data_IF_381298222236
#
_entry.id   IF_381298222236
#
_cell.length_a   1.000
_cell.length_b   1.000
_cell.length_c   1.000
_cell.angle_alpha   90.00
_cell.angle_beta   90.00
_cell.angle_gamma   90.00
#
_symmetry.space_group_name_H-M   'P 1'
#
loop_
_entity.id
_entity.type
_entity.pdbx_description
1 polymer ?
#
# COMPACT_ATOMS: atom_id res chain seq x y z
N UNK A 1 -40.29 -17.23 -36.99
CA UNK A 1 -39.04 -16.59 -37.69
C UNK A 1 -38.07 -17.95 -37.37
N UNK A 2 -36.88 -18.80 -37.83
CA UNK A 2 -36.01 -19.23 -37.99
C UNK A 2 -34.88 -18.70 -37.35
N UNK A 3 -33.84 -19.27 -36.27
CA UNK A 3 -33.04 -18.27 -35.82
C UNK A 3 -31.81 -19.05 -37.36
N UNK A 4 -31.12 -17.52 -37.66
CA UNK A 4 -29.92 -17.91 -38.26
C UNK A 4 -28.81 -18.02 -37.71
N UNK A 5 -27.95 -19.02 -38.56
CA UNK A 5 -26.63 -19.28 -38.14
C UNK A 5 -25.54 -17.72 -38.56
N UNK A 6 -25.97 -16.80 -39.28
CA UNK A 6 -25.31 -15.46 -39.21
C UNK A 6 -23.92 -15.28 -38.33
N UNK A 7 -23.48 -16.31 -38.01
CA UNK A 7 -21.86 -16.34 -37.74
C UNK A 7 -21.66 -14.87 -36.90
N UNK A 8 -21.36 -15.33 -35.39
CA UNK A 8 -20.30 -14.56 -34.41
C UNK A 8 -19.05 -13.91 -34.93
N UNK A 9 -18.60 -14.47 -36.21
CA UNK A 9 -17.16 -14.36 -37.00
C UNK A 9 -17.78 -13.05 -37.45
N UNK A 10 -18.36 -11.88 -37.36
CA UNK A 10 -18.80 -10.30 -37.52
C UNK A 10 -18.58 -9.57 -36.03
N UNK A 11 -18.66 -10.57 -35.24
CA UNK A 11 -18.33 -9.76 -33.81
C UNK A 11 -16.89 -9.52 -33.38
N UNK A 12 -16.36 -8.43 -33.56
CA UNK A 12 -15.27 -7.77 -33.25
C UNK A 12 -14.81 -8.34 -31.61
N UNK A 13 -15.46 -9.14 -30.89
CA UNK A 13 -14.94 -9.07 -29.41
C UNK A 13 -13.53 -9.73 -29.07
N UNK A 14 -12.70 -10.21 -30.43
CA UNK A 14 -11.42 -10.83 -30.75
C UNK A 14 -10.15 -10.16 -30.56
N UNK A 15 -10.99 -8.20 -30.70
CA UNK A 15 -9.59 -7.71 -30.65
C UNK A 15 -10.19 -6.43 -29.32
N UNK A 16 -8.49 -6.76 -28.51
CA UNK A 16 -8.39 -5.87 -27.58
C UNK A 16 -9.13 -5.04 -27.48
N UNK A 17 -9.44 -3.57 -26.77
CA UNK A 17 -9.48 -2.47 -26.99
C UNK A 17 -7.48 -2.11 -27.47
N UNK A 18 -6.77 -2.39 -28.34
CA UNK A 18 -6.59 -1.35 -29.28
C UNK A 18 -7.04 -0.21 -29.11
N UNK A 19 -6.41 1.16 -28.27
CA UNK A 19 -6.67 2.43 -28.40
C UNK A 19 -6.73 2.55 -30.29
N UNK A 20 -7.40 2.09 -31.29
CA UNK A 20 -6.86 2.40 -32.28
C UNK A 20 -7.82 3.88 -32.94
N UNK A 21 -6.94 4.58 -32.80
CA UNK A 21 -7.06 5.72 -33.44
C UNK A 21 -7.55 5.36 -35.10
N UNK A 22 -8.10 4.75 -35.50
CA UNK A 22 -8.24 4.29 -36.90
C UNK A 22 -8.94 5.81 -37.32
N UNK A 23 -8.43 6.74 -37.65
CA UNK A 23 -8.60 8.15 -38.29
C UNK A 23 -9.35 8.98 -37.06
N UNK A 24 -8.71 8.90 -35.93
CA UNK A 24 -8.73 9.80 -34.92
C UNK A 24 -9.95 10.00 -34.13
N UNK A 25 -11.05 8.81 -34.42
CA UNK A 25 -12.28 8.19 -33.73
C UNK A 25 -12.01 7.27 -32.95
N UNK A 26 -12.50 7.10 -31.39
CA UNK A 26 -12.41 6.41 -30.51
C UNK A 26 -13.42 4.94 -30.67
N UNK A 27 -12.66 3.61 -31.49
CA UNK A 27 -13.69 2.53 -31.84
C UNK A 27 -13.48 1.42 -30.69
N UNK A 28 -15.02 1.09 -29.85
CA UNK A 28 -14.97 0.42 -28.97
C UNK A 28 -15.82 1.37 -27.56
N UNK A 29 -16.38 0.65 -26.96
CA UNK A 29 -17.05 1.41 -25.76
C UNK A 29 -16.16 1.49 -24.80
N UNK A 30 -16.07 2.71 -24.13
CA UNK A 30 -15.29 3.57 -23.85
C UNK A 30 -15.49 2.75 -22.03
N UNK A 31 -14.63 1.50 -22.11
CA UNK A 31 -15.12 1.03 -20.71
C UNK A 31 -13.46 0.85 -20.22
N UNK A 32 -13.58 1.00 -18.63
CA UNK A 32 -12.60 1.36 -17.57
C UNK A 32 -11.62 0.26 -17.38
N UNK A 33 -10.39 0.45 -16.73
CA UNK A 33 -9.50 -1.04 -16.48
C UNK A 33 -10.47 -1.90 -15.80
N UNK A 34 -11.04 -1.18 -14.87
CA UNK A 34 -11.57 -1.94 -13.61
C UNK A 34 -13.38 -2.64 -14.20
N UNK A 35 -13.39 -2.78 -14.87
CA UNK A 35 -15.08 -2.50 -15.82
C UNK A 35 -15.59 -4.25 -15.20
N UNK A 36 -14.97 -5.03 -15.25
CA UNK A 36 -15.05 -6.63 -14.65
C UNK A 36 -15.67 -6.40 -13.09
N UNK A 37 -15.20 -5.58 -12.46
CA UNK A 37 -15.61 -5.61 -10.85
C UNK A 37 -16.71 -4.34 -10.81
N UNK A 38 -17.48 -3.57 -11.55
CA UNK A 38 -18.60 -3.01 -11.52
C UNK A 38 -20.00 -3.60 -10.79
N UNK A 39 -19.71 -4.60 -10.70
CA UNK A 39 -21.09 -5.40 -10.33
C UNK A 39 -21.31 -5.46 -8.34
N UNK A 40 -19.68 -5.45 -8.21
CA UNK A 40 -19.95 -4.88 -6.85
C UNK A 40 -19.89 -3.92 -5.94
N UNK A 41 -20.28 -2.69 -6.84
CA UNK A 41 -20.98 -1.65 -6.85
C UNK A 41 -22.63 -2.01 -6.17
N UNK A 42 -23.20 -2.92 -7.01
CA UNK A 42 -24.36 -3.25 -6.68
C UNK A 42 -24.78 -4.12 -5.56
N UNK A 43 -23.21 -4.99 -5.36
CA UNK A 43 -23.51 -5.69 -4.46
C UNK A 43 -23.06 -5.02 -2.57
N UNK A 44 -22.81 -4.35 -2.23
CA UNK A 44 -22.54 -3.14 -1.83
C UNK A 44 -23.66 -2.58 -1.19
N UNK A 45 -24.79 -2.25 -1.94
CA UNK A 45 -25.63 -1.34 -1.61
C UNK A 45 -26.67 -2.64 -2.13
N UNK A 46 -27.09 -4.09 -1.90
CA UNK A 46 -27.70 -5.18 -2.82
C UNK A 46 -29.59 -4.77 -2.09
N UNK A 47 -29.57 -4.13 -0.81
CA UNK A 47 -30.77 -4.01 -0.48
C UNK A 47 -31.65 -2.22 -1.03
N UNK A 48 -30.37 -1.71 -1.84
CA UNK A 48 -31.37 -1.27 -2.85
C UNK A 48 -31.22 -1.06 -4.10
N UNK A 49 -29.87 -1.80 -4.71
CA UNK A 49 -30.09 -1.86 -5.82
C UNK A 49 -31.17 -2.20 -6.88
N UNK A 50 -31.49 -1.60 -7.58
CA UNK A 50 -32.26 -1.75 -8.86
C UNK A 50 -31.79 -3.23 -9.82
N UNK A 51 -30.74 -3.58 -9.86
CA UNK A 51 -30.54 -4.79 -10.54
C UNK A 51 -30.82 -5.82 -9.82
N UNK A 52 -30.67 -6.05 -8.75
CA UNK A 52 -31.03 -7.34 -7.69
C UNK A 52 -32.48 -7.04 -7.66
N UNK A 53 -33.21 -5.96 -7.44
CA UNK A 53 -34.42 -6.25 -7.61
C UNK A 53 -35.38 -6.44 -8.74
N UNK A 54 -34.65 -6.62 -9.88
CA UNK A 54 -35.07 -6.56 -11.54
C UNK A 54 -34.21 -7.85 -11.61
N UNK A 55 -33.98 -9.11 -10.93
CA UNK A 55 -33.35 -10.93 -11.19
C UNK A 55 -34.76 -11.31 -11.55
N UNK A 56 -34.48 -12.37 -12.59
CA UNK A 56 -35.38 -13.18 -12.81
C UNK A 56 -35.58 -14.08 -11.59
N UNK A 57 -36.76 -14.84 -11.46
CA UNK A 57 -37.43 -15.37 -10.62
C UNK A 57 -36.47 -16.85 -10.17
N UNK A 58 -35.92 -17.11 -11.05
CA UNK A 58 -35.20 -18.51 -11.15
C UNK A 58 -34.18 -18.34 -11.16
N UNK A 59 -33.34 -16.80 -10.47
CA UNK A 59 -32.17 -16.24 -10.01
C UNK A 59 -32.11 -17.12 -8.90
N UNK A 60 -30.89 -18.11 -8.27
CA UNK A 60 -30.59 -18.81 -7.56
C UNK A 60 -29.26 -18.51 -6.69
N UNK A 61 -28.38 -17.72 -7.07
CA UNK A 61 -27.24 -17.51 -6.79
C UNK A 61 -27.18 -16.80 -5.98
N UNK A 62 -26.24 -17.17 -4.94
CA UNK A 62 -26.16 -16.04 -3.63
C UNK A 62 -25.06 -15.17 -3.65
N UNK A 63 -24.79 -14.45 -2.75
CA UNK A 63 -23.83 -13.21 -3.76
C UNK A 63 -22.10 -13.94 -3.08
N UNK A 64 -21.64 -14.95 -2.74
CA UNK A 64 -20.52 -15.88 -2.58
C UNK A 64 -19.80 -15.90 -3.76
N UNK A 65 -21.28 -16.81 -5.09
CA UNK A 65 -21.27 -16.82 -6.17
C UNK A 65 -20.89 -15.76 -7.27
N UNK A 66 -21.70 -15.08 -7.03
CA UNK A 66 -21.58 -13.31 -7.73
C UNK A 66 -19.78 -12.96 -7.45
N UNK A 67 -19.54 -12.74 -6.28
CA UNK A 67 -18.21 -12.48 -6.03
C UNK A 67 -17.19 -13.01 -6.52
N UNK A 68 -17.60 -14.36 -6.63
CA UNK A 68 -16.34 -15.80 -7.41
C UNK A 68 -16.12 -15.15 -8.68
N UNK A 69 -17.50 -14.81 -8.64
CA UNK A 69 -17.65 -14.99 -10.78
C UNK A 69 -16.63 -13.79 -11.22
N UNK A 70 -16.96 -12.42 -10.31
CA UNK A 70 -16.10 -11.66 -10.49
C UNK A 70 -14.92 -11.40 -10.55
N UNK A 71 -14.53 -12.11 -9.37
CA UNK A 71 -13.11 -12.42 -9.04
C UNK A 71 -12.43 -12.83 -10.12
N UNK A 72 -13.15 -13.94 -10.75
CA UNK A 72 -12.67 -15.18 -12.04
C UNK A 72 -12.66 -14.75 -13.05
N UNK A 73 -13.76 -13.43 -13.65
CA UNK A 73 -13.96 -12.98 -14.78
C UNK A 73 -12.45 -11.94 -14.45
N UNK A 74 -12.36 -11.34 -13.45
CA UNK A 74 -11.18 -10.43 -13.27
C UNK A 74 -9.71 -10.86 -13.62
N UNK A 75 -9.47 -12.02 -13.26
CA UNK A 75 -8.20 -12.95 -12.75
C UNK A 75 -8.29 -13.77 -14.37
N UNK A 76 -9.40 -14.30 -15.18
CA UNK A 76 -8.73 -14.38 -16.33
C UNK A 76 -8.44 -13.53 -17.47
N UNK A 77 -9.18 -11.86 -17.28
CA UNK A 77 -9.18 -11.03 -17.96
C UNK A 77 -7.59 -10.57 -17.98
N UNK A 78 -6.79 -10.49 -16.52
CA UNK A 78 -5.53 -9.67 -16.10
C UNK A 78 -4.46 -10.81 -16.99
N UNK A 79 -4.63 -12.13 -16.76
CA UNK A 79 -4.05 -12.95 -18.11
C UNK A 79 -4.31 -13.56 -19.05
N UNK A 80 -4.98 -12.85 -20.00
CA UNK A 80 -5.37 -12.51 -21.27
C UNK A 80 -4.53 -11.57 -21.65
N UNK A 81 -4.68 -10.43 -20.70
CA UNK A 81 -3.90 -9.47 -20.63
C UNK A 81 -2.64 -9.08 -20.33
N UNK A 82 -1.61 -10.02 -20.10
CA UNK A 82 -0.36 -10.26 -19.32
C UNK A 82 0.88 -9.43 -20.22
N UNK A 83 0.32 -9.51 -21.99
CA UNK A 83 1.64 -8.76 -22.40
C UNK A 83 1.11 -7.42 -22.83
N UNK A 84 -0.32 -6.71 -22.36
CA UNK A 84 -0.80 -5.46 -22.88
C UNK A 84 -0.90 -4.94 -21.65
N UNK A 85 0.47 -4.17 -21.15
CA UNK A 85 0.44 -3.71 -19.65
C UNK A 85 -0.61 -2.46 -20.03
N UNK A 86 -0.66 -1.57 -20.42
CA UNK A 86 -1.59 -0.52 -20.99
C UNK A 86 -3.05 -0.70 -20.96
N UNK A 87 -3.74 -2.27 -21.15
CA UNK A 87 -5.26 -2.79 -20.39
C UNK A 87 -4.87 -3.03 -19.33
N UNK A 88 -4.27 -3.63 -18.41
CA UNK A 88 -4.27 -4.27 -17.44
C UNK A 88 -4.69 -3.07 -16.14
N UNK A 89 -5.10 -3.95 -15.20
CA UNK A 89 -5.68 -3.18 -14.43
C UNK A 89 -4.67 -2.51 -13.44
N UNK A 90 -4.58 -1.00 -13.12
CA UNK A 90 -3.58 -0.39 -12.27
C UNK A 90 -3.68 -1.15 -10.65
N UNK A 91 -2.26 -0.83 -9.91
CA UNK A 91 -2.45 -1.71 -8.43
C UNK A 91 -3.41 -0.66 -7.71
N UNK A 92 -4.36 0.84 -8.02
CA UNK A 92 -4.90 1.54 -7.11
C UNK A 92 -6.66 0.20 -7.91
N UNK A 93 -6.50 0.11 -9.11
CA UNK A 93 -7.94 -0.45 -9.30
C UNK A 93 -8.08 -1.85 -8.58
N UNK A 94 -7.18 -2.53 -8.90
CA UNK A 94 -6.97 -3.72 -8.28
C UNK A 94 -7.08 -3.67 -6.49
N UNK A 95 -6.44 -2.57 -5.78
CA UNK A 95 -6.46 -2.84 -4.55
C UNK A 95 -8.46 -2.20 -3.89
N UNK A 96 -8.60 -1.35 -4.79
CA UNK A 96 -10.12 -0.95 -4.66
C UNK A 96 -11.14 -1.87 -4.81
N UNK A 97 -10.71 -2.42 -6.20
CA UNK A 97 -11.84 -3.42 -5.49
C UNK A 97 -11.62 -4.79 -4.77
N UNK A 98 -10.55 -5.46 -4.18
CA UNK A 98 -10.43 -5.62 -3.55
C UNK A 98 -10.56 -5.15 -2.10
N UNK A 99 -10.80 -3.96 -1.43
CA UNK A 99 -11.46 -3.63 -0.51
C UNK A 99 -12.66 -3.70 -0.67
N UNK A 100 -13.19 -3.14 -1.87
CA UNK A 100 -14.97 -3.30 -1.75
C UNK A 100 -14.88 -4.74 -1.28
N UNK A 101 -14.76 -5.92 -1.69
CA UNK A 101 -14.94 -7.42 -1.42
C UNK A 101 -15.28 -6.97 0.15
N UNK A 102 -14.09 -7.10 1.08
CA UNK A 102 -13.88 -6.84 2.73
C UNK A 102 -15.66 -5.58 2.95
N UNK A 103 -15.52 -4.80 2.30
CA UNK A 103 -16.37 -4.25 2.61
C UNK A 103 -17.99 -4.61 2.30
N UNK A 104 -18.51 -5.55 2.02
CA UNK A 104 -19.79 -6.29 1.96
C UNK A 104 -20.04 -6.89 2.85
N UNK A 105 -19.05 -6.90 3.85
CA UNK A 105 -19.89 -7.37 5.28
C UNK A 105 -20.12 -6.09 6.35
N UNK A 106 -19.84 -4.84 5.58
CA UNK A 106 -19.63 -3.61 6.46
C UNK A 106 -21.28 -3.56 6.53
N UNK A 107 -22.12 -3.16 7.69
CA UNK A 107 -23.24 -2.93 7.94
C UNK A 107 -24.11 -4.28 8.29
N UNK A 108 -23.53 -5.59 8.16
CA UNK A 108 -24.17 -6.89 7.85
C UNK A 108 -24.79 -6.69 9.37
N UNK A 109 -26.00 -7.25 9.93
CA UNK A 109 -25.99 -7.70 11.36
C UNK A 109 -25.34 -8.98 11.11
N UNK A 110 -24.66 -9.06 12.53
CA UNK A 110 -23.75 -10.04 12.71
C UNK A 110 -24.36 -11.28 13.14
N UNK A 111 -25.10 -11.64 12.40
CA UNK A 111 -26.19 -13.40 12.16
C UNK A 111 -24.96 -14.66 12.59
N UNK A 112 -24.79 -15.23 12.82
CA UNK A 112 -23.39 -16.44 13.30
C UNK A 112 -23.55 -17.58 12.01
N UNK A 113 -24.24 -17.44 11.09
CA UNK A 113 -24.86 -18.44 10.44
C UNK A 113 -24.51 -18.08 8.79
N UNK A 114 -24.22 -16.52 8.33
CA UNK A 114 -23.11 -16.01 7.15
C UNK A 114 -21.84 -16.28 7.09
N UNK A 115 -21.65 -17.08 6.57
CA UNK A 115 -20.11 -17.33 6.20
C UNK A 115 -19.28 -15.72 5.63
N UNK A 116 -18.55 -15.27 6.04
CA UNK A 116 -18.28 -13.99 5.66
C UNK A 116 -17.51 -14.28 4.26
N UNK A 117 -17.95 -13.79 3.92
CA UNK A 117 -17.80 -13.44 2.04
C UNK A 117 -16.11 -13.89 1.45
N UNK A 118 -15.17 -12.81 2.35
CA UNK A 118 -13.81 -12.80 2.18
C UNK A 118 -13.29 -13.80 2.81
N UNK A 119 -13.77 -15.02 3.69
CA UNK A 119 -13.10 -15.98 4.17
C UNK A 119 -12.91 -17.23 3.49
N UNK A 120 -14.22 -17.28 2.18
CA UNK A 120 -14.35 -17.81 0.86
C UNK A 120 -13.04 -18.33 0.40
N UNK A 121 -12.63 -20.03 0.45
CA UNK A 121 -11.25 -19.54 0.02
C UNK A 121 -10.75 -19.96 -1.42
N UNK A 122 -12.17 -19.77 -2.47
CA UNK A 122 -12.06 -19.61 -3.94
C UNK A 122 -11.92 -17.71 -3.83
N UNK A 123 -12.84 -16.93 -3.12
CA UNK A 123 -12.83 -15.75 -3.18
C UNK A 123 -11.32 -15.12 -2.49
N UNK A 124 -10.50 -15.97 -1.54
CA UNK A 124 -9.21 -15.59 -1.37
C UNK A 124 -8.17 -16.04 -2.44
N UNK A 125 -8.23 -17.04 -2.80
CA UNK A 125 -7.14 -17.80 -3.66
C UNK A 125 -7.68 -16.82 -4.88
N UNK A 126 -8.91 -16.36 -5.49
CA UNK A 126 -8.83 -15.33 -6.68
C UNK A 126 -8.26 -14.31 -6.37
N UNK A 127 -8.13 -13.74 -5.41
CA UNK A 127 -8.21 -12.21 -4.58
C UNK A 127 -6.49 -11.82 -4.44
N UNK A 128 -5.88 -13.61 -4.13
CA UNK A 128 -4.93 -13.61 -3.98
C UNK A 128 -4.13 -12.99 -5.22
N UNK A 129 -4.39 -13.87 -6.34
CA UNK A 129 -4.05 -14.04 -7.51
C UNK A 129 -4.18 -12.69 -8.27
N UNK A 130 -4.92 -11.43 -8.14
CA UNK A 130 -5.03 -10.80 -8.25
C UNK A 130 -3.92 -9.67 -8.06
N UNK A 131 -4.42 -9.50 -6.67
CA UNK A 131 -3.41 -8.70 -5.99
C UNK A 131 -1.81 -9.47 -6.26
N UNK A 132 -1.48 -9.86 -6.51
CA UNK A 132 -0.15 -10.55 -6.78
C UNK A 132 0.13 -10.20 -8.02
N UNK A 133 -0.51 -10.07 -8.92
CA UNK A 133 -0.24 -9.36 -10.23
C UNK A 133 -0.06 -7.79 -10.04
N UNK A 134 -0.50 -7.16 -9.31
CA UNK A 134 -0.51 -5.81 -8.79
C UNK A 134 0.64 -5.15 -7.72
N UNK A 135 1.26 -6.65 -7.37
CA UNK A 135 2.21 -6.08 -6.34
C UNK A 135 3.69 -5.59 -6.74
N UNK A 136 4.52 -5.12 -5.72
CA UNK A 136 6.03 -5.32 -6.05
C UNK A 136 6.55 -5.69 -6.59
N UNK A 137 6.28 -7.26 -5.86
CA UNK A 137 6.92 -8.06 -6.44
C UNK A 137 6.76 -8.77 -7.77
N UNK A 138 5.60 -8.34 -8.35
CA UNK A 138 4.99 -8.55 -9.79
C UNK A 138 6.08 -8.36 -10.90
N UNK A 139 6.86 -8.05 -10.83
CA UNK A 139 8.37 -7.39 -11.88
C UNK A 139 7.62 -6.83 -12.66
N UNK A 140 6.18 -5.51 -12.73
CA UNK A 140 5.58 -4.84 -13.51
C UNK A 140 6.77 -4.48 -13.66
N UNK A 141 7.19 -3.84 -15.26
CA UNK A 141 7.57 -2.97 -16.07
C UNK A 141 7.74 -1.42 -15.19
N UNK A 142 8.23 -0.86 -14.75
CA UNK A 142 8.24 1.13 -14.24
C UNK A 142 7.47 1.48 -15.21
N UNK A 143 5.80 1.54 -15.14
CA UNK A 143 5.03 2.12 -16.16
C UNK A 143 5.10 3.54 -15.52
N UNK A 144 5.72 4.66 -16.68
CA UNK A 144 5.50 5.77 -16.76
C UNK A 144 4.29 6.20 -16.79
N UNK A 145 3.26 5.92 -17.14
CA UNK A 145 2.09 6.05 -17.29
C UNK A 145 1.10 6.62 -15.99
N UNK A 146 1.26 7.66 -15.23
CA UNK A 146 0.59 7.88 -14.02
C UNK A 146 -0.43 7.10 -13.72
N UNK A 147 -0.06 5.89 -12.86
CA UNK A 147 -1.36 5.48 -12.26
C UNK A 147 -2.63 6.31 -11.79
N UNK A 148 -3.53 6.41 -11.84
CA UNK A 148 -4.92 7.13 -11.43
C UNK A 148 -4.71 6.94 -9.61
N UNK A 149 -4.14 7.61 -8.81
CA UNK A 149 -4.89 7.48 -7.11
C UNK A 149 -5.67 7.01 -7.02
N UNK A 150 -5.76 6.07 -5.91
CA UNK A 150 -6.64 4.99 -5.54
C UNK A 150 -7.98 6.52 -5.46
N UNK A 151 -8.07 7.43 -4.94
CA UNK A 151 -8.94 8.20 -4.56
C UNK A 151 -9.89 8.19 -5.57
N UNK A 152 -8.83 8.46 -7.03
CA UNK A 152 -9.52 8.72 -7.85
C UNK A 152 -10.36 7.51 -8.52
N UNK A 153 -9.81 6.42 -8.51
CA UNK A 153 -10.56 5.14 -8.73
C UNK A 153 -12.03 5.15 -7.86
N UNK A 154 -11.66 5.45 -6.44
CA UNK A 154 -12.42 5.22 -5.56
C UNK A 154 -13.97 6.02 -5.39
N UNK A 155 -13.37 7.38 -5.91
CA UNK A 155 -14.82 8.43 -5.86
C UNK A 155 -15.47 8.05 -7.52
N UNK A 156 -15.26 7.06 -8.34
CA UNK A 156 -15.78 7.10 -9.47
C UNK A 156 -17.08 5.58 -9.22
N UNK A 157 -16.64 5.07 -7.94
CA UNK A 157 -17.73 4.18 -7.47
C UNK A 157 -18.49 4.54 -6.41
N UNK A 158 -17.99 5.48 -5.16
CA UNK A 158 -18.44 5.44 -4.11
C UNK A 158 -19.18 6.89 -4.47
N UNK A 159 -20.83 6.42 -4.08
CA UNK A 159 -22.01 7.28 -4.17
C UNK A 159 -22.53 8.62 -3.52
N UNK A 160 -20.81 9.35 -3.56
CA UNK A 160 -20.85 10.89 -2.70
C UNK A 160 -20.19 10.81 -0.99
N UNK A 161 -20.03 9.40 -0.96
CA UNK A 161 -18.66 9.11 0.99
C UNK A 161 -17.45 9.50 0.01
N UNK A 162 -16.39 10.15 0.56
CA UNK A 162 -15.35 10.60 0.21
C UNK A 162 -14.32 9.42 0.76
N UNK A 163 -13.53 8.75 0.21
CA UNK A 163 -12.69 7.32 0.25
C UNK A 163 -12.34 7.78 1.52
N UNK A 164 -11.76 8.76 2.19
CA UNK A 164 -11.43 8.52 3.94
C UNK A 164 -12.22 8.34 4.66
N UNK A 165 -13.25 8.44 4.12
CA UNK A 165 -14.68 7.92 5.11
C UNK A 165 -14.56 6.25 4.94
N UNK A 166 -14.39 5.52 3.66
CA UNK A 166 -14.95 4.59 3.30
C UNK A 166 -13.83 3.60 3.83
N UNK A 167 -12.24 4.18 3.89
CA UNK A 167 -11.15 3.29 4.72
C UNK A 167 -11.04 3.93 6.02
N UNK A 168 -11.51 4.79 6.72
CA UNK A 168 -12.00 4.56 8.32
C UNK A 168 -12.71 3.34 8.90
N UNK A 169 -14.06 3.29 7.84
CA UNK A 169 -14.76 1.92 7.74
C UNK A 169 -14.14 0.82 7.83
N UNK A 170 -12.73 1.26 6.59
CA UNK A 170 -12.55 -0.63 6.48
C UNK A 170 -11.18 -0.85 7.37
N UNK A 171 -10.65 -0.14 7.98
CA UNK A 171 -9.73 -0.01 8.88
C UNK A 171 -10.59 -0.81 10.10
N UNK A 172 -11.40 0.08 10.38
CA UNK A 172 -12.98 -0.34 11.23
C UNK A 172 -13.06 -1.45 11.83
N UNK A 173 -13.24 -2.01 10.04
CA UNK A 173 -13.72 -3.37 10.23
C UNK A 173 -13.29 -4.12 10.21
N UNK A 174 -11.80 -3.71 10.23
CA UNK A 174 -10.74 -4.85 10.09
C UNK A 174 -10.00 -5.20 11.56
N UNK A 175 -10.19 -4.42 12.50
CA UNK A 175 -9.67 -3.84 13.53
C UNK A 175 -11.24 -5.17 14.21
N UNK A 176 -12.43 -4.84 14.11
CA UNK A 176 -13.48 -5.55 14.60
C UNK A 176 -13.30 -6.74 14.64
N UNK A 177 -13.33 -7.50 13.27
CA UNK A 177 -14.02 -8.92 12.77
C UNK A 177 -12.47 -9.69 12.39
N UNK A 178 -11.46 -8.73 11.58
CA UNK A 178 -10.48 -9.34 10.80
C UNK A 178 -9.15 -9.55 11.40
N UNK A 179 -9.37 -8.93 12.37
CA UNK A 179 -7.74 -9.17 13.73
C UNK A 179 -6.68 -10.22 12.60
N UNK A 180 -5.58 -9.83 12.45
CA UNK A 180 -5.03 -10.96 12.00
C UNK A 180 -4.95 -11.28 10.44
N UNK A 181 -5.73 -10.91 9.76
CA UNK A 181 -5.96 -11.66 8.43
C UNK A 181 -5.28 -11.06 7.24
N UNK A 182 -4.36 -12.00 6.83
CA UNK A 182 -2.97 -11.44 6.01
C UNK A 182 -3.56 -10.88 4.64
N UNK A 183 -4.54 -11.23 3.91
CA UNK A 183 -5.01 -10.55 2.94
C UNK A 183 -5.69 -9.07 3.23
N UNK A 184 -6.35 -9.24 4.31
CA UNK A 184 -7.54 -7.81 4.30
C UNK A 184 -5.63 -6.66 4.92
N UNK A 185 -5.12 -7.65 5.52
CA UNK A 185 -3.91 -6.27 6.00
C UNK A 185 -3.31 -5.61 5.11
N UNK A 186 -3.32 -6.07 4.18
CA UNK A 186 -2.69 -5.83 2.66
C UNK A 186 -3.00 -5.14 2.26
N UNK A 187 -4.64 -4.95 2.58
CA UNK A 187 -5.26 -3.93 1.83
C UNK A 187 -5.79 -2.62 2.90
N UNK A 188 -4.46 -3.01 3.51
CA UNK A 188 -5.09 -1.37 4.96
C UNK A 188 -3.99 -0.47 4.45
N UNK A 189 -2.83 -0.78 3.43
CA UNK A 189 -1.54 -0.21 2.99
C UNK A 189 -1.74 0.94 1.72
N UNK A 190 -2.04 0.74 0.51
CA UNK A 190 -2.06 1.38 -0.60
C UNK A 190 -2.54 3.08 0.27
N UNK A 191 -3.32 3.37 1.20
CA UNK A 191 -3.62 4.78 1.27
C UNK A 191 -2.17 5.60 1.99
N UNK A 192 -1.76 4.70 2.86
CA UNK A 192 -0.47 4.95 3.89
C UNK A 192 0.70 5.54 2.83
N UNK A 193 0.82 5.20 1.36
CA UNK A 193 2.00 6.05 0.65
C UNK A 193 1.56 7.42 0.75
N UNK A 194 3.36 8.32 0.38
CA UNK A 194 3.06 9.40 0.77
C UNK A 194 2.43 10.23 -0.52
N UNK A 195 1.94 9.94 -1.42
CA UNK A 195 0.97 10.40 -2.58
C UNK A 195 -0.22 10.49 -1.61
N UNK A 196 -0.70 9.90 -0.56
CA UNK A 196 -1.61 10.52 0.07
C UNK A 196 -1.87 11.38 1.27
N UNK A 197 -2.74 11.93 1.55
CA UNK A 197 -2.85 13.24 2.54
C UNK A 197 -2.31 12.18 3.72
N UNK A 198 -1.67 12.97 5.06
CA UNK A 198 -1.11 12.57 6.16
C UNK A 198 -2.03 11.87 7.11
N UNK A 199 -3.94 12.06 6.89
CA UNK A 199 -4.68 11.56 7.88
C UNK A 199 -4.69 10.28 7.45
N UNK A 200 -4.58 9.57 6.69
CA UNK A 200 -5.05 8.39 6.26
C UNK A 200 -3.32 7.38 7.17
N UNK A 201 -2.16 8.00 7.18
CA UNK A 201 -1.24 7.52 8.13
C UNK A 201 -1.16 7.77 9.38
N UNK A 202 -2.16 8.80 9.98
CA UNK A 202 -2.46 9.39 11.12
C UNK A 202 -3.60 8.00 11.87
N UNK A 203 -4.47 8.06 10.58
CA UNK A 203 -5.41 7.08 11.54
C UNK A 203 -4.49 5.55 11.86
N UNK A 204 -4.02 5.38 10.36
CA UNK A 204 -3.69 3.54 10.72
C UNK A 204 -1.99 3.86 11.81
N UNK A 205 -1.53 4.58 12.36
CA UNK A 205 -0.31 4.97 13.13
C UNK A 205 -0.19 5.21 14.06
N UNK A 206 -1.11 6.10 14.41
CA UNK A 206 -1.80 7.10 15.74
C UNK A 206 -3.18 6.21 16.19
N UNK A 207 -4.51 6.03 15.67
CA UNK A 207 -5.43 5.91 16.31
C UNK A 207 -5.49 4.46 16.45
N UNK A 208 -5.37 3.63 15.13
CA UNK A 208 -5.19 1.99 15.52
C UNK A 208 -3.88 2.11 15.22
N UNK A 209 -3.17 2.09 16.25
CA UNK A 209 -1.50 1.73 16.18
C UNK A 209 -1.41 0.60 17.02
N UNK A 210 -2.23 0.10 17.49
CA UNK A 210 -2.41 -1.34 18.22
C UNK A 210 -2.37 -2.73 17.45
N UNK A 211 -3.13 -1.98 16.00
CA UNK A 211 -3.41 -3.24 15.07
C UNK A 211 -2.32 -3.55 13.97
N UNK A 212 -1.19 -2.82 14.06
CA UNK A 212 0.20 -2.28 13.63
C UNK A 212 0.52 -4.10 13.62
N UNK A 213 0.84 -4.86 14.94
CA UNK A 213 1.13 -5.90 14.83
C UNK A 213 0.74 -7.10 14.56
N UNK A 214 -0.41 -6.97 14.02
CA UNK A 214 -1.02 -7.90 13.15
C UNK A 214 -0.92 -7.93 12.28
N UNK A 215 0.11 -6.79 11.44
CA UNK A 215 0.36 -6.53 9.68
C UNK A 215 1.35 -7.26 9.64
N UNK A 216 1.48 -8.10 9.30
CA UNK A 216 2.77 -9.11 8.66
C UNK A 216 3.21 -8.86 6.83
N UNK A 217 2.70 -7.97 6.23
CA UNK A 217 2.95 -7.58 4.74
C UNK A 217 4.58 -7.73 4.45
N UNK A 218 4.76 -8.45 3.81
CA UNK A 218 6.53 -8.47 2.91
C UNK A 218 6.49 -7.54 1.99
N UNK A 219 7.69 -6.40 1.65
CA UNK A 219 8.04 -5.95 0.32
C UNK A 219 7.33 -6.46 -1.13
N UNK A 220 7.15 -7.92 -1.05
CA UNK A 220 6.31 -8.41 -2.70
C UNK A 220 5.42 -8.56 -2.80
N UNK A 221 4.86 -8.33 -1.22
CA UNK A 221 3.13 -8.55 -1.43
C UNK A 221 2.40 -7.38 -1.12
N UNK A 222 3.44 -5.75 -1.27
CA UNK A 222 2.59 -4.95 -1.18
C UNK A 222 2.02 -4.56 -2.26
N UNK A 223 0.70 -3.98 -2.40
CA UNK A 223 -0.10 -3.54 -3.64
C UNK A 223 0.09 -2.18 -4.05
N UNK A 224 1.43 -2.32 -4.90
CA UNK A 224 1.91 -0.49 -5.19
C UNK A 224 2.68 -1.16 -6.41
N UNK A 225 2.70 0.05 -7.76
CA UNK A 225 3.42 0.06 -8.67
C UNK A 225 4.65 0.60 -8.45
N UNK A 226 5.18 1.01 -7.41
CA UNK A 226 6.71 1.40 -6.67
C UNK A 226 7.01 2.05 -5.89
N UNK A 227 8.18 1.33 -4.91
CA UNK A 227 8.58 1.84 -3.78
C UNK A 227 8.87 3.00 -3.95
N UNK A 228 8.88 3.75 -4.75
CA UNK A 228 9.39 5.44 -4.58
C UNK A 228 8.34 6.16 -3.33
N UNK A 229 7.19 5.38 -4.05
CA UNK A 229 5.84 6.59 -3.57
C UNK A 229 5.81 6.07 -1.62
N UNK A 230 6.73 5.14 -0.79
CA UNK A 230 6.65 4.99 0.13
C UNK A 230 7.58 5.53 0.83
N UNK A 231 8.33 5.94 -0.09
CA UNK A 231 9.99 6.42 0.60
C UNK A 231 10.03 7.96 0.47
N UNK A 232 9.48 8.55 -0.64
CA UNK A 232 9.77 9.97 -1.12
C UNK A 232 7.94 10.50 -1.48
N UNK A 233 8.02 11.62 -1.14
CA UNK A 233 8.40 12.57 -0.36
C UNK A 233 8.89 11.61 0.52
N UNK A 234 10.02 12.20 1.73
CA UNK A 234 10.38 12.13 2.89
C UNK A 234 9.06 12.74 4.00
N UNK A 235 8.94 11.93 5.00
CA UNK A 235 7.90 12.60 6.08
C UNK A 235 8.39 13.49 7.24
N UNK A 236 8.38 14.95 6.69
CA UNK A 236 8.72 15.68 7.91
C UNK A 236 8.13 16.22 8.73
N UNK A 237 6.41 15.27 9.00
CA UNK A 237 5.30 16.32 10.00
C UNK A 237 6.25 15.76 11.14
N UNK A 238 6.26 16.48 12.53
CA UNK A 238 6.64 15.45 13.38
C UNK A 238 6.11 14.63 14.04
N UNK A 239 4.80 15.32 13.88
CA UNK A 239 3.41 14.37 14.93
C UNK A 239 3.88 12.74 14.37
N UNK A 240 3.91 12.79 12.91
CA UNK A 240 4.32 11.18 12.40
C UNK A 240 4.90 10.86 12.53
N UNK A 241 6.52 10.98 12.43
CA UNK A 241 7.62 11.13 12.91
C UNK A 241 7.22 10.03 14.71
N UNK A 242 6.76 10.70 15.29
CA UNK A 242 6.64 10.81 16.50
C UNK A 242 5.78 8.89 16.80
N UNK A 243 4.72 9.00 15.79
CA UNK A 243 4.10 7.60 15.68
C UNK A 243 4.69 6.07 15.12
N UNK A 244 6.12 6.82 13.99
CA UNK A 244 6.35 5.96 14.05
C UNK A 244 7.66 5.25 15.13
N UNK A 245 8.18 6.69 15.59
CA UNK A 245 9.31 6.01 17.00
C UNK A 245 8.59 5.21 17.66
N UNK A 246 7.20 5.27 18.26
CA UNK A 246 6.79 4.90 18.85
C UNK A 246 6.39 3.39 18.80
N UNK A 247 5.99 3.53 17.47
CA UNK A 247 5.48 1.61 16.56
C UNK A 247 6.81 1.20 16.84
N UNK A 248 7.78 1.57 16.22
CA UNK A 248 9.44 0.47 16.69
C UNK A 248 9.50 0.77 17.50
N UNK A 249 9.75 1.42 18.71
CA UNK A 249 9.97 0.95 20.09
C UNK A 249 8.97 0.34 20.72
N UNK A 250 7.97 0.13 20.50
CA UNK A 250 7.13 -0.70 20.96
C UNK A 250 7.47 -2.29 20.52
N UNK A 251 8.36 -2.43 19.25
CA UNK A 251 8.53 -3.80 18.81
C UNK A 251 8.06 -4.66 17.97
N UNK A 252 6.38 -4.16 17.71
CA UNK A 252 5.09 -4.68 17.70
C UNK A 252 5.04 -4.38 15.83
N UNK A 253 5.67 -3.85 15.07
CA UNK A 253 5.53 -3.35 13.77
C UNK A 253 6.89 -4.26 13.16
N UNK A 254 6.44 -4.95 11.85
CA UNK A 254 7.00 -5.90 11.12
C UNK A 254 7.50 -5.93 9.87
N UNK A 255 7.95 -6.05 8.63
CA UNK A 255 8.31 -6.58 7.58
C UNK A 255 8.22 -5.17 6.78
N UNK A 256 7.37 -4.78 5.63
CA UNK A 256 7.15 -3.58 4.78
C UNK A 256 7.38 -2.40 6.04
N UNK A 257 6.35 -2.03 6.89
CA UNK A 257 5.79 -1.21 7.71
C UNK A 257 6.70 -1.06 8.56
N UNK A 258 7.63 -1.64 9.03
CA UNK A 258 9.07 -1.54 10.18
C UNK A 258 9.72 -0.88 9.15
N UNK A 259 10.18 -1.18 8.03
CA UNK A 259 11.24 -0.33 6.55
C UNK A 259 10.60 1.21 6.55
N UNK A 260 9.17 0.87 6.40
CA UNK A 260 9.01 2.55 5.93
C UNK A 260 8.86 3.16 7.14
N UNK A 261 8.76 2.90 8.27
CA UNK A 261 9.20 3.89 9.78
C UNK A 261 10.59 3.61 9.84
N UNK A 262 11.21 2.91 9.80
CA UNK A 262 12.71 3.02 10.16
C UNK A 262 13.34 3.97 8.90
N UNK A 263 12.70 4.35 7.70
CA UNK A 263 13.07 4.72 6.86
C UNK A 263 12.88 6.21 7.37
N UNK A 264 11.75 6.70 7.56
CA UNK A 264 11.40 7.89 7.64
C UNK A 264 12.14 8.79 8.85
N UNK A 265 12.09 7.69 9.85
CA UNK A 265 12.65 7.96 11.19
C UNK A 265 14.01 7.88 10.90
N UNK A 266 15.24 7.46 10.15
CA UNK A 266 16.41 7.34 9.92
C UNK A 266 16.82 8.82 8.92
N UNK A 267 15.85 8.76 7.97
CA UNK A 267 15.96 9.67 7.02
C UNK A 267 16.18 11.53 8.04
N UNK A 268 14.95 11.48 8.87
CA UNK A 268 14.90 12.32 9.69
C UNK A 268 15.77 13.20 10.62
N UNK A 269 16.89 12.03 11.08
CA UNK A 269 17.80 12.23 11.96
C UNK A 269 18.82 12.47 11.33
N UNK A 270 19.05 11.89 10.23
CA UNK A 270 20.43 12.55 9.17
C UNK A 270 20.42 13.83 8.73
N UNK A 271 21.45 14.95 8.58
CA UNK A 271 21.38 16.17 7.81
C UNK A 271 21.77 15.32 5.93
N UNK A 272 22.16 14.57 5.68
CA UNK A 272 22.35 14.36 4.64
C UNK A 272 21.32 13.75 3.80
N UNK A 273 20.24 13.47 4.41
CA UNK A 273 19.52 13.10 3.47
C UNK A 273 18.14 14.66 3.03
N UNK A 274 18.44 15.60 3.80
CA UNK A 274 18.16 16.96 3.30
C UNK A 274 18.84 17.86 2.38
N UNK A 275 19.95 17.44 2.36
CA UNK A 275 21.20 18.00 1.47
C UNK A 275 20.86 18.11 -0.19
N UNK A 276 20.36 18.65 -0.89
CA UNK A 276 20.49 19.20 -2.22
C UNK A 276 22.07 19.43 -2.77
N UNK A 277 23.23 19.76 -2.39
CA UNK A 277 24.47 19.47 -2.85
C UNK A 277 25.29 20.39 -2.25
N UNK A 278 25.44 20.62 -0.94
CA UNK A 278 26.67 20.93 0.18
C UNK A 278 26.98 20.15 0.70
N UNK A 279 28.22 19.55 0.15
CA UNK A 279 28.81 18.40 0.63
C UNK A 279 29.73 18.23 1.81
N UNK A 280 30.00 19.55 2.43
CA UNK A 280 30.74 20.34 3.42
C UNK A 280 30.21 20.50 4.74
N UNK A 281 28.77 20.98 4.97
CA UNK A 281 28.64 21.69 6.31
C UNK A 281 27.15 20.55 6.71
N UNK A 282 27.25 19.86 7.73
CA UNK A 282 25.67 19.29 7.67
C UNK A 282 24.87 20.45 8.60
N UNK A 283 24.05 21.12 7.73
CA UNK A 283 23.38 22.07 8.57
C UNK A 283 21.77 21.28 8.84
N UNK A 284 21.07 21.72 9.38
CA UNK A 284 19.62 21.14 9.73
C UNK A 284 18.88 22.15 10.70
N UNK A 285 17.64 22.52 10.60
CA UNK A 285 17.09 23.87 11.05
C UNK A 285 17.00 23.39 12.41
N UNK A 286 16.78 24.07 13.62
CA UNK A 286 16.63 24.02 15.09
C UNK A 286 15.73 23.03 15.50
N UNK A 287 14.69 23.18 14.98
CA UNK A 287 13.56 22.26 14.93
C UNK A 287 13.97 20.75 14.92
N UNK A 288 13.81 20.81 13.64
CA UNK A 288 14.41 19.39 13.33
C UNK A 288 16.16 19.03 14.42
N UNK A 289 16.85 19.60 14.63
CA UNK A 289 18.06 19.82 15.36
C UNK A 289 17.57 19.28 17.16
N UNK A 290 16.47 19.73 17.29
CA UNK A 290 15.88 19.44 18.69
C UNK A 290 15.07 17.93 18.84
N UNK A 291 14.05 17.65 17.88
CA UNK A 291 13.95 16.47 17.10
C UNK A 291 14.43 15.33 17.00
N UNK A 292 16.05 15.41 16.38
CA UNK A 292 16.61 14.62 16.20
C UNK A 292 17.97 14.16 17.22
N UNK A 293 18.20 15.48 17.78
CA UNK A 293 18.34 14.98 19.88
C UNK A 293 18.10 13.92 20.55
N UNK A 294 15.91 14.26 20.73
CA UNK A 294 15.58 13.46 21.45
C UNK A 294 15.28 12.40 20.57
N UNK A 295 15.69 12.04 19.48
CA UNK A 295 14.80 10.44 19.13
C UNK A 295 16.76 9.80 19.29
N UNK A 296 17.92 10.17 18.89
CA UNK A 296 18.86 9.62 19.31
C UNK A 296 19.28 9.36 20.66
N UNK A 297 18.76 10.20 21.52
CA UNK A 297 18.73 10.35 23.10
C UNK A 297 17.87 9.26 23.39
N UNK A 298 16.35 9.14 22.97
CA UNK A 298 15.46 7.82 23.25
C UNK A 298 16.04 6.17 22.99
N UNK A 299 16.79 6.45 21.81
CA UNK A 299 17.12 5.04 20.93
C UNK A 299 18.70 4.10 21.55
N UNK A 300 19.42 5.47 22.29
CA UNK A 300 20.70 5.05 22.46
C UNK A 300 20.27 4.57 24.05
N UNK A 301 19.53 4.97 24.94
CA UNK A 301 19.26 4.59 25.89
C UNK A 301 17.77 3.33 26.05
N UNK A 302 17.28 2.94 24.87
CA UNK A 302 16.20 2.83 25.49
C UNK A 302 16.07 1.48 24.07
N UNK A 303 16.52 1.79 22.61
CA UNK A 303 16.24 0.65 21.37
C UNK A 303 17.32 -0.31 21.87
N UNK A 304 16.81 -1.76 21.38
CA UNK A 304 17.68 -3.28 21.27
C UNK A 304 18.23 -2.58 20.35
N UNK A 305 19.59 -3.55 20.17
CA UNK A 305 20.58 -3.69 19.08
C UNK A 305 20.48 -2.96 17.62
N UNK A 306 19.41 -4.40 17.57
CA UNK A 306 18.91 -4.42 16.32
C UNK A 306 18.31 -2.85 15.28
N UNK A 307 17.34 -2.44 16.04
CA UNK A 307 16.84 -1.24 15.93
C UNK A 307 17.65 -0.19 15.77
N UNK A 308 18.84 -0.11 17.04
CA UNK A 308 19.80 0.96 16.90
C UNK A 308 20.35 0.81 15.87
N UNK A 309 20.82 -0.10 14.92
CA UNK A 309 21.66 -0.57 14.30
C UNK A 309 21.04 -0.35 13.22
N UNK A 310 19.84 -0.99 12.64
CA UNK A 310 19.05 -0.24 11.38
C UNK A 310 18.61 0.90 11.52
N UNK A 311 18.84 2.46 12.33
CA UNK A 311 18.36 3.28 12.36
C UNK A 311 19.91 3.85 12.45
N UNK A 312 20.68 3.77 12.83
CA UNK A 312 22.21 4.44 13.12
C UNK A 312 23.17 4.03 11.70
N UNK A 313 22.81 2.87 10.79
CA UNK A 313 23.58 2.28 9.77
C UNK A 313 22.68 2.51 8.33
N UNK A 314 21.30 3.34 8.45
CA UNK A 314 20.75 3.11 7.55
C UNK A 314 20.75 3.97 6.48
N UNK A 315 20.85 3.35 5.37
CA UNK A 315 21.18 3.63 4.20
C UNK A 315 20.38 3.60 2.75
N UNK A 316 20.14 4.82 2.21
CA UNK A 316 19.42 4.61 0.62
C UNK A 316 19.79 5.50 -0.47
N UNK A 317 20.00 4.85 -1.54
CA UNK A 317 20.86 6.11 -2.54
C UNK A 317 19.82 6.12 -3.36
N UNK A 318 19.85 7.90 -3.36
CA UNK A 318 18.76 8.74 -4.23
C UNK A 318 18.33 7.95 -5.55
N UNK A 319 19.36 7.22 -6.53
CA UNK A 319 18.90 6.60 -7.93
C UNK A 319 18.75 5.25 -7.71
N UNK A 320 19.25 4.60 -6.14
CA UNK A 320 19.15 3.00 -6.62
C UNK A 320 18.75 2.82 -5.22
N UNK A 321 17.58 1.75 -5.27
CA UNK A 321 16.55 1.41 -4.07
C UNK A 321 17.71 0.15 -3.43
N UNK A 322 17.66 0.06 -2.33
CA UNK A 322 18.39 -0.77 -1.25
C UNK A 322 17.60 -1.40 -0.47
N UNK A 323 16.63 -2.50 -0.70
CA UNK A 323 15.82 -3.22 0.26
C UNK A 323 16.72 -3.67 1.26
N UNK A 324 15.47 -4.01 2.55
CA UNK A 324 15.96 -4.43 3.72
C UNK A 324 16.55 -6.10 3.44
N UNK A 325 17.23 -6.43 4.45
CA UNK A 325 17.75 -6.20 5.57
C UNK A 325 19.21 -4.71 5.13
N UNK A 326 19.68 -5.30 3.79
CA UNK A 326 20.57 -4.78 3.33
C UNK A 326 20.49 -3.42 3.38
N UNK A 327 19.64 -2.06 3.75
CA UNK A 327 19.48 -0.69 4.25
C UNK A 327 19.92 -0.87 5.28
N UNK A 328 19.82 -1.50 6.44
CA UNK A 328 20.07 -1.46 8.09
C UNK A 328 21.76 -1.95 8.20
N UNK A 329 22.86 -2.46 7.13
CA UNK A 329 24.03 -2.66 7.50
C UNK A 329 24.52 -2.16 7.55
N UNK A 330 24.34 -0.90 7.11
CA UNK A 330 25.31 0.48 6.97
C UNK A 330 26.77 -0.47 5.82
N UNK A 331 26.71 -1.18 4.95
CA UNK A 331 27.54 -1.75 3.80
C UNK A 331 27.75 -0.82 2.77
N UNK A 332 27.23 -0.06 2.37
CA UNK A 332 27.44 1.45 1.67
C UNK A 332 28.37 2.48 2.31
N UNK A 333 28.30 2.39 3.57
CA UNK A 333 28.60 4.00 4.53
C UNK A 333 30.14 3.14 4.63
N UNK A 334 31.32 3.90 4.28
CA UNK A 334 32.78 3.95 4.18
C UNK A 334 32.76 4.24 5.87
N UNK A 335 34.02 4.13 6.26
CA UNK A 335 34.62 4.78 8.03
C UNK A 335 34.21 5.81 8.11
N UNK A 336 34.66 6.55 7.26
CA UNK A 336 34.38 8.30 7.49
C UNK A 336 33.48 9.02 7.41
N UNK A 337 32.34 7.97 6.93
CA UNK A 337 30.81 8.60 6.55
C UNK A 337 30.45 8.02 8.21
N UNK A 338 30.51 6.58 8.49
CA UNK A 338 30.11 6.58 9.93
C UNK A 338 31.19 7.17 11.33
N UNK A 339 32.11 8.00 10.75
CA UNK A 339 32.61 8.56 12.04
C UNK A 339 32.23 10.31 11.86
N UNK A 340 32.11 10.35 11.08
CA UNK A 340 30.96 11.78 10.84
C UNK A 340 29.37 11.63 11.38
N UNK A 341 28.68 10.43 11.61
CA UNK A 341 27.66 10.58 12.07
C UNK A 341 27.80 10.35 13.07
N UNK A 342 28.95 9.25 13.81
CA UNK A 342 29.09 9.80 15.36
C UNK A 342 29.46 11.13 15.63
N UNK A 343 30.23 11.77 15.04
CA UNK A 343 30.48 12.63 15.70
C UNK A 343 29.87 13.76 15.73
N UNK A 344 29.15 13.69 14.80
CA UNK A 344 27.47 14.70 14.58
C UNK A 344 26.58 14.34 15.65
N UNK A 345 26.33 13.55 16.14
CA UNK A 345 25.78 12.64 17.19
C UNK A 345 26.17 13.03 18.05
N UNK A 346 27.18 13.03 18.69
CA UNK A 346 27.76 13.48 19.92
C UNK A 346 27.79 14.79 20.32
N UNK A 347 27.92 15.61 19.35
CA UNK A 347 28.07 16.86 19.14
C UNK A 347 26.68 17.71 19.36
N UNK A 348 25.27 16.46 18.80
CA UNK A 348 24.30 16.82 18.90
C UNK A 348 23.80 16.77 20.74
N UNK A 349 23.86 15.60 20.81
CA UNK A 349 23.47 15.03 22.21
C UNK A 349 24.67 14.52 23.46
N UNK A 350 25.71 15.05 23.16
CA UNK A 350 26.70 14.86 24.35
C UNK A 350 27.46 13.54 24.18
N UNK A 351 28.60 13.81 25.63
CA UNK A 351 29.72 12.38 25.49
C UNK A 351 28.82 10.95 25.63
N UNK A 352 27.54 11.46 26.58
CA UNK A 352 27.04 10.35 26.59
C UNK A 352 26.26 8.66 26.00
N UNK A 353 26.45 9.48 24.55
CA UNK A 353 25.90 8.61 23.26
C UNK A 353 27.00 7.76 22.49
N UNK A 354 28.54 8.33 22.77
CA UNK A 354 29.30 8.00 21.93
C UNK A 354 29.80 6.51 22.28
N UNK A 355 30.12 6.05 23.22
CA UNK A 355 30.47 4.36 23.90
C UNK A 355 29.34 3.43 22.66
N UNK A 356 28.19 3.68 22.76
CA UNK A 356 27.02 2.64 22.00
C UNK A 356 27.14 3.18 20.25
N UNK A 357 26.85 4.57 20.17
CA UNK A 357 26.87 4.65 18.82
C UNK A 357 28.58 4.07 17.97
N UNK A 358 29.93 4.15 19.27
CA UNK A 358 31.26 3.38 18.63
C UNK A 358 30.81 2.13 18.10
N UNK A 359 30.10 0.85 19.01
CA UNK A 359 29.69 0.05 19.13
C UNK A 359 29.09 -0.48 17.50
N UNK A 360 27.94 0.45 17.15
CA UNK A 360 27.15 0.11 16.01
C UNK A 360 27.93 0.87 15.04
N UNK A 361 28.84 1.48 15.11
CA UNK A 361 29.28 1.98 13.48
C UNK A 361 30.47 1.34 13.19
N UNK A 362 31.16 0.33 14.65
CA UNK A 362 32.71 -0.34 14.40
C UNK A 362 33.88 0.44 14.00
N UNK A 363 33.80 1.39 14.78
CA UNK A 363 34.49 2.85 14.42
C UNK A 363 35.87 3.07 15.65
#
# INVERSE_FOLDING_TARGET
>A
MIPSTASVSHITTQLLPSRPSLGGKMCGLPVRGDWTMNSLNHLLHSGTSPVFKSLPKEWDSDEVDVVRTILALSCAREKVLHDEPTLRMSSSEVSFGCMRVFMLEHDQPHDDSSSEIFRDFRVEQLMTSLLSSASLGSGRSKREVLASPLESVANTHLSGQPFYQFYTDLVGLYDAVSFAHTLFSRMLLPPLSMNYAKDYRRLLWGDYGHVLRSIQTELPEVPSDTITEWLWPRDKDGEMIGWYVKALMKGGVQGFLRFVAVHHVATSIWPEFDDQGHLDEWEMNPKDKDRSRMIIGAMVHQAGPALLGALMLYEQRGADFTPYPICYEGRGLDRGHKLRRLEWAVKLCGERVRLRLEDVFDV
#
